data_IF_424813446217
#
_entry.id   IF_424813446217
#
_cell.length_a   1.000
_cell.length_b   1.000
_cell.length_c   1.000
_cell.angle_alpha   90.00
_cell.angle_beta   90.00
_cell.angle_gamma   90.00
#
_symmetry.space_group_name_H-M   'P 1'
#
loop_
_entity.id
_entity.type
_entity.pdbx_description
1 polymer ?
#
# COMPACT_ATOMS: atom_id res chain seq x y z
N UNK A 1 -3.73 18.43 22.47
CA UNK A 1 -4.76 18.95 21.15
C UNK A 1 -6.37 18.66 21.91
N UNK A 2 -7.13 19.90 21.70
CA UNK A 2 -8.32 19.71 21.70
C UNK A 2 -9.50 19.62 20.41
N UNK A 3 -10.20 18.84 20.68
CA UNK A 3 -11.45 18.78 19.96
C UNK A 3 -11.76 20.17 18.56
N UNK A 4 -12.09 21.40 19.02
CA UNK A 4 -12.21 22.45 18.61
C UNK A 4 -10.69 23.26 17.60
N UNK A 5 -9.72 22.69 17.96
CA UNK A 5 -8.42 22.86 17.71
C UNK A 5 -8.40 21.76 16.65
N UNK A 6 -8.60 20.47 16.45
CA UNK A 6 -8.44 19.79 15.26
C UNK A 6 -9.82 19.65 14.41
N UNK A 7 -11.12 20.18 14.65
CA UNK A 7 -11.69 20.60 13.81
C UNK A 7 -11.47 22.16 12.79
N UNK A 8 -10.67 22.77 13.38
CA UNK A 8 -10.31 24.19 12.75
C UNK A 8 -9.13 23.36 11.79
N UNK A 9 -8.22 22.35 12.46
CA UNK A 9 -7.19 22.11 11.38
C UNK A 9 -7.69 21.52 10.29
N UNK A 10 -8.71 20.51 10.46
CA UNK A 10 -9.56 19.87 9.48
C UNK A 10 -9.75 21.51 8.04
N UNK A 11 -10.66 22.19 8.94
CA UNK A 11 -10.99 23.35 7.91
C UNK A 11 -10.10 24.09 7.04
N UNK A 12 -9.31 24.54 8.06
CA UNK A 12 -7.90 24.68 7.28
C UNK A 12 -7.08 24.30 6.51
N UNK A 13 -7.30 22.92 6.65
CA UNK A 13 -6.11 22.13 5.32
C UNK A 13 -6.81 21.68 4.10
N UNK A 14 -8.10 21.31 4.71
CA UNK A 14 -9.01 20.93 3.44
C UNK A 14 -9.50 22.21 2.71
N UNK A 15 -9.41 23.16 3.25
CA UNK A 15 -10.32 24.91 2.49
C UNK A 15 -11.04 25.00 2.22
N UNK A 16 -12.13 24.01 3.38
CA UNK A 16 -13.94 24.31 3.13
C UNK A 16 -14.51 24.08 4.94
N UNK A 17 -15.53 24.28 4.80
CA UNK A 17 -16.06 24.03 6.15
C UNK A 17 -16.57 22.37 5.76
N UNK A 18 -16.55 21.91 7.52
CA UNK A 18 -17.11 20.14 7.08
C UNK A 18 -18.32 20.31 7.56
N UNK A 19 -18.96 19.71 6.46
CA UNK A 19 -20.12 19.02 7.34
C UNK A 19 -20.53 18.87 8.35
N UNK A 20 -21.94 19.03 8.75
CA UNK A 20 -22.34 18.20 10.20
C UNK A 20 -21.76 17.12 9.96
N UNK A 21 -22.59 16.12 9.05
CA UNK A 21 -22.40 14.61 8.97
C UNK A 21 -20.85 13.82 8.75
N UNK A 22 -19.79 14.96 8.43
CA UNK A 22 -18.47 14.94 8.61
C UNK A 22 -17.93 14.90 10.00
N UNK A 23 -18.45 16.31 10.46
CA UNK A 23 -17.85 16.38 12.22
C UNK A 23 -19.05 15.36 13.03
N UNK A 24 -19.70 14.62 12.57
CA UNK A 24 -20.65 13.63 13.84
C UNK A 24 -19.57 12.16 13.52
N UNK A 25 -19.15 11.75 11.91
CA UNK A 25 -18.48 10.75 11.55
C UNK A 25 -16.52 10.69 12.53
N UNK A 26 -16.17 11.90 12.29
CA UNK A 26 -14.87 12.35 12.89
C UNK A 26 -15.13 12.16 14.45
N UNK A 27 -16.17 12.37 15.07
CA UNK A 27 -16.38 12.54 16.38
C UNK A 27 -16.66 10.91 16.69
N UNK A 28 -17.17 9.86 16.10
CA UNK A 28 -17.29 8.39 16.64
C UNK A 28 -15.57 8.06 16.13
N UNK A 29 -15.41 8.29 15.83
CA UNK A 29 -13.48 8.09 16.19
C UNK A 29 -12.84 8.08 17.17
N UNK A 30 -13.47 9.61 17.97
CA UNK A 30 -12.71 10.22 18.67
C UNK A 30 -13.67 9.04 20.38
N UNK A 31 -15.17 9.41 20.07
CA UNK A 31 -15.61 9.44 21.77
C UNK A 31 -16.40 7.53 21.59
N UNK A 32 -16.37 6.72 20.01
CA UNK A 32 -17.36 5.79 20.64
C UNK A 32 -15.66 4.83 20.31
N UNK A 33 -14.78 5.12 19.29
CA UNK A 33 -14.00 3.73 19.15
C UNK A 33 -12.31 4.40 20.08
N UNK A 34 -12.51 5.55 20.64
CA UNK A 34 -11.82 6.02 21.77
C UNK A 34 -10.34 6.82 21.33
N UNK A 35 -10.24 6.64 19.76
CA UNK A 35 -8.96 7.01 19.09
C UNK A 35 -8.72 8.34 19.64
N UNK A 36 -7.01 8.70 20.26
CA UNK A 36 -6.93 9.89 21.06
C UNK A 36 -6.64 11.02 19.28
N UNK A 37 -7.45 11.50 20.15
CA UNK A 37 -7.34 13.33 18.99
C UNK A 37 -6.32 13.19 18.07
N UNK A 38 -4.86 13.48 18.72
CA UNK A 38 -3.57 13.47 18.05
C UNK A 38 -3.37 12.57 17.04
N UNK A 39 -4.00 10.86 17.27
CA UNK A 39 -3.79 10.32 15.98
C UNK A 39 -4.95 10.62 15.09
N UNK A 40 -5.82 11.50 15.42
CA UNK A 40 -6.98 11.54 14.08
C UNK A 40 -6.08 12.95 13.51
N UNK A 41 -5.45 13.87 13.95
CA UNK A 41 -4.84 15.07 13.84
C UNK A 41 -3.98 14.67 12.73
N UNK A 42 -3.05 12.98 13.11
CA UNK A 42 -2.25 12.70 12.31
C UNK A 42 -2.84 11.94 11.09
N UNK A 43 -3.78 11.31 11.26
CA UNK A 43 -4.39 10.60 9.68
C UNK A 43 -4.85 11.94 8.79
N UNK A 44 -5.45 12.83 9.15
CA UNK A 44 -5.59 14.22 8.44
C UNK A 44 -4.01 14.71 7.91
N UNK A 45 -3.35 14.99 8.26
CA UNK A 45 -1.76 15.03 7.91
C UNK A 45 -1.72 13.65 6.80
N UNK A 46 -1.78 12.98 6.71
CA UNK A 46 -1.83 11.90 5.67
C UNK A 46 -2.67 11.92 4.72
N UNK A 47 -4.06 12.57 5.29
CA UNK A 47 -4.64 13.11 3.83
C UNK A 47 -4.10 13.96 3.07
N UNK A 48 -3.43 15.10 3.69
CA UNK A 48 -3.09 15.77 3.52
C UNK A 48 -1.38 15.66 2.36
N UNK A 49 -0.89 15.00 2.61
CA UNK A 49 0.40 14.62 1.97
C UNK A 49 0.14 13.67 1.00
N UNK A 50 -0.68 12.91 0.78
CA UNK A 50 -0.94 12.01 -0.42
C UNK A 50 -2.42 12.66 -1.07
N UNK A 51 -2.29 13.67 -0.98
CA UNK A 51 -3.42 15.01 -1.96
C UNK A 51 -4.74 14.24 -2.33
N UNK A 52 -5.32 13.92 -1.16
CA UNK A 52 -6.47 12.99 -0.80
C UNK A 52 -7.07 13.76 0.42
N UNK A 53 -7.11 14.84 0.59
CA UNK A 53 -8.55 15.67 1.75
C UNK A 53 -9.84 15.18 1.76
N UNK A 54 -10.11 14.11 2.06
CA UNK A 54 -11.15 13.65 2.04
C UNK A 54 -11.59 12.57 3.05
N UNK A 55 -12.64 12.51 3.40
CA UNK A 55 -12.94 11.28 4.70
C UNK A 55 -12.84 10.20 4.14
N UNK A 56 -13.07 9.78 3.07
CA UNK A 56 -12.86 7.94 2.52
C UNK A 56 -11.81 7.59 2.59
N UNK A 57 -10.82 8.81 2.24
CA UNK A 57 -8.97 8.45 2.52
C UNK A 57 -9.13 8.61 4.36
N UNK A 58 -8.97 9.51 4.56
CA UNK A 58 -9.38 9.40 6.89
C UNK A 58 -9.28 7.91 7.57
N UNK A 59 -10.84 8.08 7.12
CA UNK A 59 -11.35 6.25 7.76
C UNK A 59 -10.68 5.13 7.24
N UNK A 60 -9.89 4.99 5.52
CA UNK A 60 -9.35 3.89 5.17
C UNK A 60 -8.13 4.10 6.20
N UNK A 61 -7.45 5.02 6.47
CA UNK A 61 -6.18 5.15 7.28
C UNK A 61 -6.64 4.88 8.47
N UNK A 62 -7.41 5.83 9.55
CA UNK A 62 -7.90 5.30 10.78
C UNK A 62 -8.43 3.88 10.92
N UNK A 63 -9.28 3.28 10.14
CA UNK A 63 -9.56 1.62 10.62
C UNK A 63 -8.18 0.52 9.70
N UNK A 64 -7.72 1.15 9.43
CA UNK A 64 -5.76 0.20 9.34
C UNK A 64 -5.26 0.72 10.33
N UNK A 65 -5.20 1.95 11.11
CA UNK A 65 -4.59 1.77 12.56
C UNK A 65 -5.10 1.26 13.49
N UNK A 66 -6.47 1.39 13.61
CA UNK A 66 -6.95 0.95 14.46
C UNK A 66 -6.71 -1.06 14.86
N UNK A 67 -7.01 -1.34 13.49
CA UNK A 67 -6.59 -2.90 13.14
C UNK A 67 -5.18 -3.65 13.48
N UNK A 68 -4.53 -2.58 13.37
CA UNK A 68 -3.30 -2.51 14.17
C UNK A 68 -2.75 -2.44 15.29
N UNK A 69 -3.60 -2.11 16.04
CA UNK A 69 -3.69 -1.41 17.47
C UNK A 69 -2.84 -0.02 17.11
N UNK A 70 -2.71 0.71 16.99
CA UNK A 70 -1.98 2.01 16.82
C UNK A 70 -2.93 3.17 17.38
N UNK A 71 -2.46 3.76 18.18
CA UNK A 71 -3.26 4.59 19.17
C UNK A 71 -2.35 5.50 20.09
N UNK A 72 -1.01 5.63 19.25
CA UNK A 72 -0.16 6.70 20.19
C UNK A 72 0.41 7.43 18.75
N UNK A 73 0.63 8.64 18.76
CA UNK A 73 2.15 9.41 17.67
C UNK A 73 2.65 9.05 17.31
N UNK A 74 3.57 8.80 18.48
CA UNK A 74 4.74 8.01 18.45
C UNK A 74 4.72 6.24 17.45
N UNK A 75 3.59 5.52 17.69
CA UNK A 75 2.82 4.31 17.03
C UNK A 75 2.79 4.60 15.26
N UNK A 76 2.34 5.68 15.34
CA UNK A 76 1.82 6.19 13.58
C UNK A 76 3.01 6.58 13.27
N UNK A 77 3.94 7.38 13.81
CA UNK A 77 5.16 7.79 12.86
C UNK A 77 5.89 6.09 12.51
N UNK A 78 5.86 5.53 13.07
CA UNK A 78 6.71 4.14 12.92
C UNK A 78 5.67 3.59 11.75
N UNK A 79 4.53 3.74 11.63
CA UNK A 79 3.72 2.74 10.57
C UNK A 79 3.88 3.77 9.52
N UNK A 80 4.26 4.90 9.49
CA UNK A 80 4.03 5.63 8.20
C UNK A 80 5.68 5.27 7.65
N UNK A 81 6.41 5.05 8.83
CA UNK A 81 8.07 4.66 8.09
C UNK A 81 7.94 3.26 7.45
N UNK A 82 7.23 2.19 8.04
CA UNK A 82 7.07 0.83 7.49
C UNK A 82 6.50 1.22 6.33
N UNK A 83 5.34 2.21 6.31
CA UNK A 83 4.53 1.89 4.81
C UNK A 83 5.72 2.51 3.68
N UNK A 84 6.52 3.46 4.01
CA UNK A 84 7.31 4.24 3.13
C UNK A 84 8.42 3.31 2.28
N UNK A 85 9.01 2.35 3.65
CA UNK A 85 10.29 1.39 3.32
C UNK A 85 9.54 0.45 2.54
N UNK A 86 8.00 0.21 2.73
CA UNK A 86 7.29 -0.84 2.22
C UNK A 86 7.04 -0.57 0.57
N UNK A 87 6.57 0.88 0.29
CA UNK A 87 6.63 1.28 -0.96
C UNK A 87 7.69 1.28 -1.78
N UNK A 88 9.14 1.60 -1.19
CA UNK A 88 10.45 1.63 -1.51
C UNK A 88 10.34 0.09 -1.96
N UNK A 89 10.69 -0.73 -1.11
CA UNK A 89 11.03 -2.20 -1.73
C UNK A 89 10.09 -2.78 -3.04
N UNK A 90 8.85 -2.22 -3.34
CA UNK A 90 7.49 -2.80 -3.91
C UNK A 90 7.57 -2.24 -5.29
N UNK A 91 8.30 -1.18 -5.32
CA UNK A 91 9.22 -0.54 -6.99
C UNK A 91 10.53 -1.61 -7.15
N UNK A 92 11.37 -2.39 -6.97
CA UNK A 92 12.62 -3.15 -7.28
C UNK A 92 11.33 -4.75 -7.61
N UNK A 93 10.53 -5.30 -7.41
CA UNK A 93 9.43 -6.79 -7.47
C UNK A 93 9.13 -6.35 -9.43
N UNK A 94 8.64 -5.54 -9.65
CA UNK A 94 7.72 -5.31 -10.93
C UNK A 94 8.64 -5.74 -12.08
N UNK A 95 8.14 -7.03 -12.43
CA UNK A 95 8.81 -7.44 -13.66
C UNK A 95 8.32 -6.91 -14.83
N UNK A 96 9.75 -5.85 -15.70
CA UNK A 96 9.24 -5.08 -16.38
C UNK A 96 8.14 -6.28 -17.62
N UNK A 97 7.42 -5.60 -18.38
CA UNK A 97 7.05 -6.07 -19.37
C UNK A 97 7.54 -5.92 -20.77
N UNK A 98 8.84 -5.25 -20.56
CA UNK A 98 9.95 -5.98 -21.32
C UNK A 98 10.52 -6.91 -21.47
N UNK A 99 10.57 -7.42 -22.39
CA UNK A 99 11.24 -8.92 -22.38
C UNK A 99 12.39 -9.27 -22.15
N UNK A 100 13.29 -10.58 -21.14
CA UNK A 100 14.51 -10.61 -21.44
C UNK A 100 15.65 -10.24 -22.27
N UNK A 101 15.21 -10.93 -23.86
CA UNK A 101 15.86 -10.62 -24.53
C UNK A 101 16.13 -9.32 -25.65
N UNK A 102 16.09 -8.20 -24.67
CA UNK A 102 15.90 -6.67 -25.09
C UNK A 102 16.83 -6.28 -24.29
N UNK A 103 17.32 -6.70 -23.34
CA UNK A 103 18.69 -6.48 -22.75
C UNK A 103 19.54 -6.68 -23.12
N UNK A 104 20.71 -5.40 -23.46
CA UNK A 104 22.16 -5.26 -23.84
C UNK A 104 22.52 -6.54 -23.36
N UNK A 105 22.81 -7.10 -22.35
CA UNK A 105 23.76 -8.31 -21.60
C UNK A 105 22.88 -10.06 -22.12
N UNK A 106 22.06 -9.54 -23.06
CA UNK A 106 21.21 -10.39 -23.15
C UNK A 106 22.41 -11.96 -23.50
N UNK A 107 21.98 -13.08 -22.45
CA UNK A 107 22.73 -14.17 -22.88
C UNK A 107 22.14 -15.57 -23.65
N UNK A 108 21.66 -15.56 -24.88
CA UNK A 108 21.20 -17.06 -25.25
C UNK A 108 21.18 -18.13 -24.54
N UNK A 109 20.34 -18.66 -23.74
CA UNK A 109 20.18 -19.78 -23.28
C UNK A 109 21.11 -20.78 -23.66
N UNK A 110 21.54 -21.97 -23.43
CA UNK A 110 22.15 -23.16 -24.05
C UNK A 110 21.24 -24.07 -24.66
N UNK A 111 21.20 -24.35 -26.28
CA UNK A 111 20.06 -25.89 -26.46
C UNK A 111 20.33 -26.72 -25.53
N UNK A 112 21.33 -26.94 -24.48
CA UNK A 112 21.15 -28.07 -24.27
C UNK A 112 20.25 -28.26 -23.32
N UNK A 113 20.32 -26.88 -22.37
CA UNK A 113 19.68 -26.78 -21.12
C UNK A 113 17.93 -27.31 -21.43
N UNK A 114 17.74 -27.07 -23.08
CA UNK A 114 15.79 -27.41 -23.30
C UNK A 114 15.40 -28.46 -23.97
N UNK A 115 16.66 -29.31 -23.81
CA UNK A 115 16.45 -30.68 -24.04
C UNK A 115 16.04 -30.96 -23.05
N UNK A 116 14.49 -30.70 -22.57
CA UNK A 116 13.86 -31.96 -21.69
C UNK A 116 14.56 -33.44 -22.38
N UNK A 117 14.75 -34.20 -21.07
CA UNK A 117 15.86 -35.65 -21.40
C UNK A 117 15.42 -36.22 -22.85
N UNK A 118 16.75 -36.42 -23.60
CA UNK A 118 16.82 -37.42 -24.83
C UNK A 118 15.97 -38.11 -24.51
N UNK A 119 14.59 -38.32 -25.61
CA UNK A 119 13.66 -39.37 -26.25
C UNK A 119 14.18 -40.07 -26.58
N UNK A 120 15.22 -40.95 -25.80
CA UNK A 120 16.26 -42.15 -25.82
C UNK A 120 15.38 -43.19 -26.09
N UNK A 121 14.68 -43.40 -26.33
CA UNK A 121 13.05 -44.42 -25.76
C UNK A 121 11.91 -44.63 -27.32
N UNK A 122 11.78 -44.12 -27.94
CA UNK A 122 11.18 -44.47 -29.10
C UNK A 122 12.20 -45.79 -30.13
N UNK A 123 12.02 -47.06 -29.29
CA UNK A 123 12.52 -48.27 -30.29
C UNK A 123 12.10 -48.60 -31.36
N UNK A 124 13.05 -48.55 -32.40
CA UNK A 124 12.89 -48.62 -33.88
C UNK A 124 12.41 -49.52 -34.14
N UNK A 125 10.57 -50.17 -33.65
CA UNK A 125 10.13 -51.19 -34.30
C UNK A 125 10.25 -51.70 -35.84
N UNK A 126 10.99 -52.25 -36.55
CA UNK A 126 11.71 -52.49 -37.16
C UNK A 126 10.81 -53.98 -37.60
N UNK A 127 9.41 -53.35 -38.13
CA UNK A 127 8.82 -54.17 -39.02
C UNK A 127 8.32 -54.09 -40.30
N UNK A 128 8.84 -55.72 -41.05
CA UNK A 128 9.44 -55.54 -42.21
C UNK A 128 7.76 -56.15 -42.47
N UNK A 129 7.29 -56.06 -43.78
CA UNK A 129 5.94 -55.98 -44.70
C UNK A 129 5.05 -56.95 -43.21
#
# INVERSE_FOLDING_TARGET
>A
MDKKELFDNFQNNWMRLLSPFEIEDINKWIDEEKMPVEVVNEALKSTILYNAPNLRYLNRVLNNWKRQGIDTVEKVEFARLQFENKKLSQNKNHQSNVPSWSNPDYKEPDLKEFALGSIDGIEDGSGDF
#
